data_IF_621437734060
#
_entry.id   IF_621437734060
#
_cell.length_a   1.000
_cell.length_b   1.000
_cell.length_c   1.000
_cell.angle_alpha   90.00
_cell.angle_beta   90.00
_cell.angle_gamma   90.00
#
_symmetry.space_group_name_H-M   'P 1'
#
loop_
_entity.id
_entity.type
_entity.pdbx_description
1 polymer ?
#
# COMPACT_ATOMS: atom_id res chain seq x y z
N UNK A 1 -25.00 -0.80 5.34
CA UNK A 1 -24.13 1.08 4.24
C UNK A 1 -23.39 1.43 5.08
N UNK A 2 -21.81 1.46 5.17
CA UNK A 2 -21.40 2.59 5.54
C UNK A 2 -21.20 4.05 5.65
N UNK A 3 -21.58 4.81 5.77
CA UNK A 3 -22.00 5.87 5.51
C UNK A 3 -20.42 6.93 5.95
N UNK A 4 -19.54 7.01 4.82
CA UNK A 4 -18.03 7.51 5.03
C UNK A 4 -18.50 9.08 5.42
N UNK A 5 -17.75 9.75 6.61
CA UNK A 5 -17.93 11.20 6.84
C UNK A 5 -16.91 11.82 6.04
N UNK A 6 -17.55 12.25 4.31
CA UNK A 6 -17.07 13.18 3.56
C UNK A 6 -15.59 12.67 3.06
N UNK A 7 -15.80 12.49 1.77
CA UNK A 7 -14.30 12.20 0.84
C UNK A 7 -14.28 13.91 0.69
N UNK A 8 -12.95 14.28 0.47
CA UNK A 8 -12.43 15.20 -0.31
C UNK A 8 -11.94 14.58 -1.50
N UNK A 9 -12.53 14.97 -2.97
CA UNK A 9 -12.62 14.74 -4.30
C UNK A 9 -11.18 15.82 -4.52
N UNK A 10 -9.65 15.19 -5.10
CA UNK A 10 -9.04 16.20 -4.91
C UNK A 10 -9.30 17.07 -6.42
N UNK A 11 -8.96 18.04 -6.65
CA UNK A 11 -9.05 19.28 -7.46
C UNK A 11 -8.04 18.80 -8.44
N UNK A 12 -7.97 18.95 -9.42
CA UNK A 12 -7.31 19.47 -10.81
C UNK A 12 -6.59 20.42 -10.32
N UNK A 13 -5.16 20.55 -11.11
CA UNK A 13 -4.37 21.89 -11.21
C UNK A 13 -4.93 23.04 -10.76
N UNK A 14 -5.90 23.73 -11.23
CA UNK A 14 -6.45 25.00 -10.82
C UNK A 14 -8.23 24.77 -10.40
N UNK A 15 -9.06 23.49 -10.30
CA UNK A 15 -9.79 23.66 -9.62
C UNK A 15 -10.16 23.83 -8.17
N UNK A 16 -11.24 23.90 -7.57
CA UNK A 16 -11.32 24.42 -5.83
C UNK A 16 -11.89 22.92 -5.25
N UNK A 17 -11.24 22.40 -4.36
CA UNK A 17 -11.59 21.10 -3.62
C UNK A 17 -12.91 21.17 -3.40
N UNK A 18 -13.89 20.32 -3.20
CA UNK A 18 -15.47 19.98 -2.74
C UNK A 18 -15.40 19.14 -2.61
N UNK A 19 -16.02 19.12 -0.95
CA UNK A 19 -16.32 18.06 -0.03
C UNK A 19 -17.20 17.09 -0.83
N UNK A 20 -17.78 16.01 -0.68
CA UNK A 20 -18.27 14.96 -1.42
C UNK A 20 -18.75 14.14 -0.39
N UNK A 21 -20.01 13.32 -0.78
CA UNK A 21 -20.40 12.70 0.32
C UNK A 21 -21.07 11.60 -0.66
N UNK A 22 -20.21 10.22 -0.58
CA UNK A 22 -20.57 9.38 -1.33
C UNK A 22 -21.43 8.34 -0.65
N UNK A 23 -21.81 7.21 -1.15
CA UNK A 23 -22.60 6.05 -0.40
C UNK A 23 -21.33 4.89 -0.67
N UNK A 24 -20.60 4.24 0.49
CA UNK A 24 -19.49 3.35 0.54
C UNK A 24 -19.78 2.30 1.06
N UNK A 25 -19.31 0.74 0.23
CA UNK A 25 -19.53 -0.44 0.25
C UNK A 25 -17.88 -0.72 1.00
N UNK A 26 -18.31 -2.51 1.14
CA UNK A 26 -17.07 -2.95 1.28
C UNK A 26 -16.80 -3.65 0.21
N UNK A 27 -15.61 -3.65 0.11
CA UNK A 27 -14.53 -4.64 -1.06
C UNK A 27 -15.41 -6.32 -0.79
N UNK A 28 -15.22 -6.35 0.49
CA UNK A 28 -15.91 -7.82 1.01
C UNK A 28 -17.05 -8.41 0.41
N UNK A 29 -18.17 -7.50 0.40
CA UNK A 29 -19.43 -7.03 0.28
C UNK A 29 -19.86 -7.41 -1.04
N UNK A 30 -19.00 -6.96 -1.93
CA UNK A 30 -19.26 -6.63 -3.62
C UNK A 30 -18.71 -7.79 -4.38
N UNK A 31 -17.21 -8.08 -4.00
CA UNK A 31 -16.22 -9.18 -4.76
C UNK A 31 -16.37 -10.58 -4.28
N UNK A 32 -17.15 -11.34 -5.17
CA UNK A 32 -17.40 -12.68 -4.22
C UNK A 32 -16.86 -13.53 -5.59
N UNK A 33 -16.11 -13.44 -7.00
CA UNK A 33 -15.72 -13.71 -7.94
C UNK A 33 -14.39 -14.45 -7.48
N UNK A 34 -14.61 -15.87 -7.49
CA UNK A 34 -12.98 -16.63 -6.99
C UNK A 34 -12.01 -16.66 -8.15
N UNK A 35 -11.96 -15.76 -9.27
CA UNK A 35 -11.13 -15.96 -10.10
C UNK A 35 -9.94 -14.52 -10.37
N UNK A 36 -10.77 -13.84 -9.72
CA UNK A 36 -9.73 -12.55 -9.19
C UNK A 36 -8.37 -12.48 -8.88
N UNK A 37 -8.02 -12.29 -10.04
CA UNK A 37 -5.83 -12.45 -10.18
C UNK A 37 -5.50 -11.20 -9.67
N UNK A 38 -6.48 -10.30 -9.65
CA UNK A 38 -5.70 -8.78 -9.57
C UNK A 38 -6.23 -7.60 -9.02
N UNK A 39 -5.66 -6.93 -7.62
CA UNK A 39 -6.49 -5.60 -7.16
C UNK A 39 -5.84 -4.69 -7.39
N UNK A 40 -5.93 -3.56 -8.47
CA UNK A 40 -5.60 -2.14 -8.40
C UNK A 40 -6.41 -1.28 -7.97
N UNK A 41 -5.73 -0.53 -6.62
CA UNK A 41 -6.79 0.65 -5.86
C UNK A 41 -5.82 1.73 -6.46
N UNK A 42 -6.46 2.94 -6.79
CA UNK A 42 -6.03 4.16 -7.19
C UNK A 42 -7.75 5.02 -6.80
N UNK A 43 -7.50 5.61 -5.36
CA UNK A 43 -8.47 6.20 -4.76
C UNK A 43 -8.13 7.19 -4.42
N UNK A 44 -7.52 8.05 -4.29
CA UNK A 44 -6.77 9.69 -4.26
C UNK A 44 -6.48 9.56 -2.74
N UNK A 45 -5.77 8.81 -1.69
CA UNK A 45 -5.52 8.88 -0.87
C UNK A 45 -6.53 7.55 0.03
N UNK A 46 -7.20 7.11 -0.49
CA UNK A 46 -8.22 6.27 0.48
C UNK A 46 -7.84 4.76 0.72
N UNK A 47 -6.67 4.77 0.04
CA UNK A 47 -6.20 3.11 -0.05
C UNK A 47 -6.03 2.09 0.89
N UNK A 48 -5.91 3.12 2.14
CA UNK A 48 -5.38 2.17 3.09
C UNK A 48 -7.48 1.70 3.95
N UNK A 49 -8.36 2.12 3.79
CA UNK A 49 -9.49 2.70 3.65
C UNK A 49 -10.26 1.17 2.89
N UNK A 50 -9.52 1.49 1.93
CA UNK A 50 -10.18 0.61 0.70
C UNK A 50 -9.68 -1.29 1.33
N UNK A 51 -8.21 -1.18 2.06
CA UNK A 51 -7.65 -2.71 2.32
C UNK A 51 -8.42 -2.68 3.44
N UNK A 52 -8.76 -1.95 4.50
CA UNK A 52 -9.31 -2.05 5.73
C UNK A 52 -10.78 -2.97 4.91
N UNK A 53 -11.04 -2.87 3.97
CA UNK A 53 -12.42 -3.37 3.63
C UNK A 53 -12.85 -4.52 3.04
N UNK A 54 -11.43 -5.08 2.17
CA UNK A 54 -10.76 -6.30 1.85
C UNK A 54 -10.32 -7.25 2.29
N UNK A 55 -10.33 -7.23 3.68
CA UNK A 55 -9.93 -8.36 4.73
C UNK A 55 -9.86 -9.95 4.24
N UNK A 56 -11.49 -10.37 4.10
CA UNK A 56 -11.44 -11.77 3.39
C UNK A 56 -10.79 -11.84 2.54
N UNK A 57 -10.94 -10.84 1.37
CA UNK A 57 -10.33 -11.14 -0.25
C UNK A 57 -8.83 -11.78 -0.31
N UNK A 58 -8.19 -10.36 0.95
CA UNK A 58 -6.68 -10.60 0.97
C UNK A 58 -6.22 -11.62 2.07
N UNK A 59 -6.76 -11.86 3.23
CA UNK A 59 -6.24 -13.06 4.18
C UNK A 59 -6.83 -14.75 3.20
N UNK A 60 -7.55 -14.67 2.58
CA UNK A 60 -7.62 -15.78 1.92
C UNK A 60 -6.75 -15.84 0.76
N UNK A 61 -5.71 -14.95 0.41
CA UNK A 61 -5.14 -14.91 -0.81
C UNK A 61 -5.79 -15.16 -1.99
N UNK A 62 -6.65 -14.84 -2.66
CA UNK A 62 -7.73 -15.14 -3.84
C UNK A 62 -7.02 -13.85 -4.67
N UNK A 63 -6.62 -12.78 -3.99
CA UNK A 63 -5.76 -11.82 -4.99
C UNK A 63 -4.29 -12.18 -4.75
N UNK A 64 -3.68 -12.76 -6.06
CA UNK A 64 -2.12 -12.95 -6.60
C UNK A 64 -1.56 -11.53 -6.24
N UNK A 65 -2.19 -10.28 -7.09
CA UNK A 65 -0.98 -8.92 -6.88
C UNK A 65 -2.15 -8.29 -6.88
N UNK A 66 -1.32 -7.17 -6.18
CA UNK A 66 -1.93 -5.70 -5.70
C UNK A 66 -1.25 -4.84 -6.26
N UNK A 67 -1.75 -3.54 -7.13
CA UNK A 67 -1.29 -2.54 -7.26
C UNK A 67 -2.14 -1.08 -6.68
N UNK A 68 -0.77 -0.37 -5.72
CA UNK A 68 -2.11 0.52 -5.50
C UNK A 68 -0.95 1.77 -5.27
N UNK A 69 -1.25 3.09 -5.14
CA UNK A 69 -0.80 4.24 -4.74
C UNK A 69 -0.39 4.81 -3.42
N UNK A 70 0.90 5.33 -2.79
CA UNK A 70 0.62 5.99 -1.73
C UNK A 70 1.08 7.38 -1.55
N UNK A 71 0.39 7.97 -1.35
CA UNK A 71 0.98 9.81 -1.68
C UNK A 71 1.79 10.15 0.02
N UNK A 72 2.71 10.38 0.01
CA UNK A 72 3.47 10.72 0.89
C UNK A 72 3.29 12.22 0.94
N UNK A 73 2.58 12.45 2.21
CA UNK A 73 2.31 14.22 2.33
C UNK A 73 3.36 14.42 3.55
N UNK A 74 4.05 15.72 3.00
CA UNK A 74 4.92 15.98 4.25
C UNK A 74 4.07 16.91 5.11
N UNK A 75 2.74 17.22 4.92
CA UNK A 75 2.19 18.37 6.16
C UNK A 75 1.70 17.36 7.55
N UNK A 76 1.64 18.13 8.38
CA UNK A 76 1.80 17.67 9.91
C UNK A 76 -0.21 17.04 10.11
N UNK A 77 -1.21 17.63 8.81
CA UNK A 77 -2.08 17.23 8.94
C UNK A 77 -2.66 16.24 8.34
N UNK A 78 -1.95 15.27 7.80
CA UNK A 78 -1.89 14.16 7.36
C UNK A 78 -1.40 12.76 8.11
N UNK A 79 -0.82 12.99 9.28
CA UNK A 79 -0.10 12.00 10.35
C UNK A 79 -1.32 10.79 10.19
N UNK A 80 -2.55 10.69 10.16
CA UNK A 80 -3.45 9.46 10.12
C UNK A 80 -3.44 9.06 9.03
N UNK A 81 -2.95 9.42 7.83
CA UNK A 81 -3.03 9.00 6.49
C UNK A 81 -1.84 8.15 6.51
N UNK A 82 -0.64 9.04 7.26
CA UNK A 82 1.13 8.16 7.12
C UNK A 82 0.69 6.94 8.34
N UNK A 83 0.17 7.18 8.91
CA UNK A 83 -0.10 5.80 9.90
C UNK A 83 -0.55 4.95 9.19
N UNK A 84 -1.80 5.17 8.73
CA UNK A 84 -2.74 4.34 8.15
C UNK A 84 -2.11 3.00 6.78
N UNK A 85 -0.83 4.10 6.33
CA UNK A 85 -0.45 3.59 4.75
C UNK A 85 0.29 2.76 5.69
N UNK A 86 1.56 3.27 6.38
CA UNK A 86 2.45 2.22 7.18
C UNK A 86 1.98 1.19 7.88
N UNK A 87 0.28 1.11 8.29
CA UNK A 87 -0.17 -0.53 9.11
C UNK A 87 -0.85 -0.85 7.50
N UNK A 88 -1.12 -0.12 6.80
CA UNK A 88 -1.44 -1.07 5.43
C UNK A 88 -0.22 -1.70 5.00
N UNK A 89 0.75 -1.48 4.67
CA UNK A 89 2.03 -2.34 4.23
C UNK A 89 2.63 -3.26 5.17
N UNK A 90 2.35 -2.85 6.82
CA UNK A 90 2.45 -3.88 7.74
C UNK A 90 1.56 -4.98 7.39
N UNK A 91 0.78 -4.83 7.15
CA UNK A 91 -0.68 -6.00 7.18
C UNK A 91 -0.62 -6.54 6.09
N UNK A 92 -0.37 -6.04 4.82
CA UNK A 92 -0.13 -7.14 3.50
C UNK A 92 1.78 -8.05 3.83
N UNK A 93 2.32 -6.96 4.35
CA UNK A 93 3.94 -7.84 4.88
C UNK A 93 3.14 -9.40 5.44
N UNK A 94 2.69 -8.89 6.57
CA UNK A 94 2.30 -9.79 7.83
C UNK A 94 1.70 -11.20 7.11
N UNK A 95 0.45 -10.82 6.14
CA UNK A 95 -0.28 -12.17 5.79
C UNK A 95 0.26 -12.31 4.45
N UNK A 96 1.91 -11.96 4.57
CA UNK A 96 2.90 -12.97 3.18
C UNK A 96 2.90 -12.20 1.94
N UNK A 97 2.11 -10.59 1.35
CA UNK A 97 2.76 -10.36 -0.04
C UNK A 97 4.08 -9.58 0.63
N UNK A 98 4.61 -9.93 -1.20
CA UNK A 98 6.52 -9.65 -1.33
C UNK A 98 6.19 -7.83 -1.80
N UNK A 99 6.37 -6.81 -1.11
CA UNK A 99 5.78 -6.05 -1.85
C UNK A 99 7.06 -4.98 -2.69
N UNK A 100 6.80 -4.38 -3.44
CA UNK A 100 7.82 -4.15 -4.40
C UNK A 100 7.37 -2.21 -4.95
N UNK A 101 9.07 -0.86 -4.88
CA UNK A 101 8.48 0.09 -5.21
C UNK A 101 7.77 -0.04 -6.81
N UNK A 102 7.50 0.17 -7.86
CA UNK A 102 7.01 0.64 -9.05
C UNK A 102 7.55 2.24 -9.34
N UNK A 103 9.00 2.38 -10.20
CA UNK A 103 9.42 3.49 -11.11
C UNK A 103 8.36 4.12 -12.15
N UNK A 104 8.25 5.43 -11.39
CA UNK A 104 7.44 6.13 -12.32
C UNK A 104 7.67 5.60 -14.02
N UNK A 105 9.10 5.55 -14.31
CA UNK A 105 9.26 5.57 -15.97
C UNK A 105 8.21 3.85 -16.37
N UNK A 106 8.16 2.97 -15.41
CA UNK A 106 7.53 1.54 -15.44
C UNK A 106 6.28 1.66 -15.49
N UNK A 107 5.75 2.86 -14.92
CA UNK A 107 4.36 2.91 -15.58
C UNK A 107 3.61 3.81 -16.45
N UNK A 108 4.38 4.48 -17.25
CA UNK A 108 4.45 5.33 -18.30
C UNK A 108 4.53 4.39 -19.31
N UNK A 109 4.88 3.30 -19.27
CA UNK A 109 4.79 2.25 -20.88
C UNK A 109 3.56 1.25 -20.51
N UNK A 110 3.12 1.64 -19.86
CA UNK A 110 1.49 1.21 -19.47
C UNK A 110 1.23 -0.44 -19.54
N UNK A 111 2.64 -0.76 -18.80
CA UNK A 111 2.71 -2.05 -18.81
C UNK A 111 1.71 -2.77 -17.62
N UNK A 112 1.06 -3.72 -17.26
CA UNK A 112 0.71 -4.02 -16.11
C UNK A 112 1.47 -5.63 -15.53
N UNK A 113 1.31 -5.54 -14.49
CA UNK A 113 1.89 -5.87 -13.97
C UNK A 113 1.90 -7.85 -14.00
N UNK A 114 1.95 -8.83 -13.99
CA UNK A 114 2.03 -10.18 -14.32
C UNK A 114 1.52 -10.75 -13.23
N UNK A 115 0.18 -11.62 -13.99
CA UNK A 115 -0.62 -12.43 -13.12
C UNK A 115 0.63 -13.38 -12.03
N UNK A 116 0.44 -13.41 -10.83
CA UNK A 116 1.20 -14.22 -10.24
C UNK A 116 2.53 -13.70 -9.38
N UNK A 117 3.72 -14.52 -8.94
CA UNK A 117 4.90 -14.45 -8.63
C UNK A 117 5.64 -13.06 -9.56
N UNK A 118 5.79 -12.25 -9.13
CA UNK A 118 7.36 -10.98 -9.81
C UNK A 118 8.24 -11.80 -10.08
N UNK A 119 9.10 -12.95 -9.22
CA UNK A 119 10.03 -13.73 -9.25
C UNK A 119 10.26 -14.15 -10.72
N UNK A 120 9.01 -14.66 -11.14
CA UNK A 120 9.21 -15.37 -12.65
C UNK A 120 8.60 -14.47 -13.53
N UNK A 121 8.18 -12.99 -13.53
CA UNK A 121 7.77 -12.23 -14.19
C UNK A 121 9.45 -11.58 -15.21
N UNK A 122 8.86 -11.64 -17.00
CA UNK A 122 9.63 -11.01 -17.53
C UNK A 122 9.81 -9.51 -16.74
N UNK A 123 11.21 -9.08 -17.68
CA UNK A 123 11.51 -7.92 -17.33
C UNK A 123 10.69 -6.71 -17.55
N UNK A 124 10.13 -5.31 -17.22
CA UNK A 124 11.22 -4.78 -15.78
C UNK A 124 10.67 -5.45 -14.55
N UNK A 125 9.80 -6.39 -14.51
CA UNK A 125 8.87 -6.97 -13.00
C UNK A 125 9.70 -7.40 -12.70
N UNK A 126 10.39 -8.68 -12.34
CA UNK A 126 11.60 -9.40 -11.55
C UNK A 126 12.36 -8.35 -10.78
N UNK A 127 12.82 -7.14 -11.99
CA UNK A 127 14.12 -6.15 -11.51
C UNK A 127 13.41 -5.00 -10.64
N UNK A 128 12.20 -5.16 -9.92
CA UNK A 128 11.61 -4.00 -9.57
C UNK A 128 12.28 -3.58 -8.04
N UNK A 129 12.74 -2.82 -7.29
CA UNK A 129 13.59 -2.63 -6.18
C UNK A 129 12.79 -2.97 -4.91
N UNK A 130 12.99 -4.01 -4.21
CA UNK A 130 12.33 -4.78 -2.90
C UNK A 130 12.04 -3.47 -1.98
N UNK A 131 10.58 -3.19 -1.41
CA UNK A 131 10.50 -2.97 -0.36
C UNK A 131 9.86 -3.93 1.20
N UNK A 132 10.60 -3.34 2.18
CA UNK A 132 11.48 -2.82 2.61
C UNK A 132 12.99 -3.40 1.65
N UNK A 133 13.87 -2.13 1.53
CA UNK A 133 15.20 -2.49 0.72
C UNK A 133 15.52 -3.35 1.98
N UNK A 134 17.09 -4.01 1.48
CA UNK A 134 17.67 -4.52 1.68
C UNK A 134 18.71 -3.80 3.16
N UNK A 135 19.41 -2.83 2.57
CA UNK A 135 19.66 -1.81 3.88
C UNK A 135 18.76 -1.60 4.81
N UNK A 136 17.37 -1.58 4.69
CA UNK A 136 16.36 -1.57 6.20
C UNK A 136 16.52 -2.79 6.42
N UNK A 137 16.19 -3.50 5.95
CA UNK A 137 16.07 -4.99 6.46
C UNK A 137 17.28 -5.31 7.86
N UNK A 138 18.94 -4.73 7.28
CA UNK A 138 20.03 -4.89 7.50
C UNK A 138 19.84 -4.08 9.09
N UNK A 139 19.80 -2.74 8.52
CA UNK A 139 19.69 -1.82 9.88
C UNK A 139 18.80 -1.91 10.95
N UNK A 140 17.05 -2.66 10.60
CA UNK A 140 16.43 -3.10 11.34
C UNK A 140 16.62 -4.45 12.47
N UNK A 141 17.46 -5.09 11.27
CA UNK A 141 17.82 -6.10 12.22
C UNK A 141 19.12 -6.43 13.54
N UNK A 142 19.93 -4.92 12.80
CA UNK A 142 20.89 -4.77 13.57
C UNK A 142 20.45 -4.03 15.17
N UNK A 143 19.37 -3.14 14.54
CA UNK A 143 18.62 -2.58 15.54
C UNK A 143 17.77 -3.75 17.06
N UNK A 144 17.27 -4.50 16.12
CA UNK A 144 16.19 -5.84 17.10
C UNK A 144 16.88 -6.21 17.67
N UNK A 145 18.40 -6.90 17.50
CA UNK A 145 19.35 -7.64 17.98
C UNK A 145 19.81 -6.28 19.22
N UNK A 146 20.30 -5.41 19.44
CA UNK A 146 20.58 -4.40 20.37
C UNK A 146 19.28 -4.14 21.42
N UNK A 147 17.97 -4.21 20.94
CA UNK A 147 16.98 -3.21 21.74
C UNK A 147 15.90 -4.64 22.11
N UNK A 148 15.95 -5.47 22.27
CA UNK A 148 15.22 -6.68 22.21
C UNK A 148 14.44 -6.57 24.08
N UNK A 149 14.21 -5.45 23.99
CA UNK A 149 13.55 -5.19 25.81
C UNK A 149 12.30 -4.16 24.99
N UNK A 150 12.09 -3.91 23.90
CA UNK A 150 10.82 -2.66 23.80
C UNK A 150 9.95 -3.74 23.03
N UNK A 151 8.20 -3.52 23.66
CA UNK A 151 7.51 -3.97 23.45
C UNK A 151 6.79 -3.65 22.00
N UNK A 152 7.61 -2.98 20.78
CA UNK A 152 7.09 -2.48 19.86
C UNK A 152 6.83 -3.71 18.89
N UNK A 153 6.23 -3.78 18.05
CA UNK A 153 5.53 -4.73 17.08
C UNK A 153 6.64 -4.66 15.94
N UNK A 154 7.93 -5.37 15.68
CA UNK A 154 8.81 -5.65 15.11
C UNK A 154 8.87 -5.15 13.85
N UNK A 155 7.64 -6.06 12.71
CA UNK A 155 7.10 -6.07 11.80
C UNK A 155 6.54 -4.47 11.22
N UNK A 156 5.74 -3.34 12.19
CA UNK A 156 5.23 -2.21 12.49
C UNK A 156 6.53 -1.01 12.52
N UNK A 157 7.46 -1.52 13.28
CA UNK A 157 8.69 -0.94 12.82
C UNK A 157 9.58 -0.92 12.14
N UNK A 158 9.63 -2.15 11.23
CA UNK A 158 9.90 -2.06 9.78
C UNK A 158 9.45 -1.03 8.83
N UNK A 159 8.18 -1.51 8.26
CA UNK A 159 7.73 -0.95 7.94
C UNK A 159 7.35 0.41 8.15
N UNK A 160 7.23 1.23 8.98
CA UNK A 160 7.62 2.77 9.42
C UNK A 160 8.88 3.03 9.24
N UNK A 161 10.40 2.96 9.36
CA UNK A 161 11.51 2.74 8.79
C UNK A 161 11.66 2.96 7.27
N UNK A 162 10.73 1.77 6.72
CA UNK A 162 10.93 1.53 5.41
C UNK A 162 9.96 2.80 5.03
N UNK A 163 9.29 3.52 4.84
CA UNK A 163 7.99 4.34 4.57
C UNK A 163 8.96 5.50 4.55
N UNK A 164 10.12 5.95 6.03
CA UNK A 164 10.39 6.76 6.17
C UNK A 164 11.94 7.19 4.93
N UNK A 165 12.54 6.17 4.99
CA UNK A 165 13.65 5.80 4.18
C UNK A 165 13.83 5.40 2.65
N UNK A 166 12.70 4.59 2.50
CA UNK A 166 13.03 4.14 1.11
C UNK A 166 11.79 4.18 0.56
N UNK A 167 10.82 4.74 0.67
CA UNK A 167 9.72 5.52 0.15
C UNK A 167 9.56 6.20 -0.31
N UNK A 168 9.79 6.91 -1.89
CA UNK A 168 10.08 7.72 -2.89
C UNK A 168 8.48 8.28 -3.52
N UNK A 169 8.11 9.22 -2.82
CA UNK A 169 6.70 9.82 -3.36
C UNK A 169 7.44 10.49 -4.50
N UNK A 170 6.71 10.14 -6.14
CA UNK A 170 6.56 10.96 -6.96
C UNK A 170 6.31 12.73 -6.63
N UNK A 171 6.88 13.32 -6.58
CA UNK A 171 6.90 14.90 -6.95
C UNK A 171 7.08 15.41 -8.29
#
# INVERSE_FOLDING_TARGET
AMQGSAGILKSDWSALSYSHVASAVRLDDVVHDPSICMLKVDVEGYEPQVFQSAKQILHSRRVAALQFELTKTPKKQQRNQTCAAIQTLQHLHDIGYELRQVPYRILLQNASPPVGAWIHADDPWNQLPSFPSDRTLEVHDKQRARTARRAIDPSLSLMAHAYQRDFRSFS
#
